data_IF_289894563395
#
_entry.id   IF_289894563395
#
_cell.length_a   1.000
_cell.length_b   1.000
_cell.length_c   1.000
_cell.angle_alpha   90.00
_cell.angle_beta   90.00
_cell.angle_gamma   90.00
#
_symmetry.space_group_name_H-M   'P 1'
#
loop_
_entity.id
_entity.type
_entity.pdbx_description
1 polymer ?
#
# COMPACT_ATOMS: atom_id res chain seq x y z
N UNK A 1 38.14 6.42 -8.19
CA UNK A 1 38.14 5.04 -8.06
C UNK A 1 37.14 4.97 -6.41
N UNK A 2 38.07 4.96 -5.55
CA UNK A 2 37.30 4.73 -3.80
C UNK A 2 36.20 6.04 -3.64
N UNK A 3 36.49 7.15 -4.57
CA UNK A 3 35.56 7.89 -3.80
C UNK A 3 34.24 8.17 -4.74
N UNK A 4 34.29 7.14 -5.69
CA UNK A 4 32.87 6.95 -6.67
C UNK A 4 32.19 6.18 -5.72
N UNK A 5 32.48 5.07 -5.18
CA UNK A 5 32.58 3.66 -4.97
C UNK A 5 31.64 4.11 -3.50
N UNK A 6 32.38 4.65 -2.52
CA UNK A 6 31.64 5.45 -1.06
C UNK A 6 30.79 6.20 -1.71
N UNK A 7 30.97 7.49 -2.67
CA UNK A 7 29.48 7.88 -2.83
C UNK A 7 28.11 7.03 -3.47
N UNK A 8 28.33 6.07 -4.05
CA UNK A 8 27.40 5.00 -4.73
C UNK A 8 26.90 4.59 -3.50
N UNK A 9 27.50 3.74 -2.37
CA UNK A 9 27.16 3.44 -1.35
C UNK A 9 26.17 4.27 -0.34
N UNK A 10 26.89 5.19 -0.49
CA UNK A 10 26.20 6.58 0.28
C UNK A 10 24.65 6.89 -0.39
N UNK A 11 24.81 6.65 -1.71
CA UNK A 11 23.38 6.94 -2.14
C UNK A 11 22.36 5.87 -1.98
N UNK A 12 22.76 4.31 -2.13
CA UNK A 12 22.48 3.37 -1.75
C UNK A 12 21.57 3.62 -0.64
N UNK A 13 22.41 4.07 0.67
CA UNK A 13 22.01 3.88 2.07
C UNK A 13 20.66 4.95 2.35
N UNK A 14 20.85 5.60 1.68
CA UNK A 14 19.73 7.23 1.72
C UNK A 14 18.66 6.57 1.05
N UNK A 15 18.87 5.64 0.05
CA UNK A 15 17.43 4.91 -0.98
C UNK A 15 16.49 4.01 0.48
N UNK A 16 17.59 3.75 1.42
CA UNK A 16 16.75 2.83 2.04
C UNK A 16 16.08 3.39 3.52
N UNK A 17 17.09 4.44 4.31
CA UNK A 17 16.15 4.45 5.63
C UNK A 17 16.94 6.06 5.76
N UNK A 18 16.23 6.59 6.91
CA UNK A 18 16.54 8.06 6.81
C UNK A 18 17.57 8.72 6.83
N UNK A 19 18.70 7.66 7.79
CA UNK A 19 19.95 8.10 7.83
C UNK A 19 21.17 6.91 7.95
N UNK A 20 22.03 7.14 7.96
CA UNK A 20 22.82 5.72 7.95
C UNK A 20 22.85 5.48 9.46
N UNK A 21 22.53 5.95 10.31
CA UNK A 21 22.79 5.44 11.90
C UNK A 21 21.21 4.37 11.65
N UNK A 22 20.12 4.76 11.24
CA UNK A 22 18.52 4.18 10.95
C UNK A 22 19.12 2.81 9.97
N UNK A 23 20.03 3.27 9.09
CA UNK A 23 20.24 2.19 8.41
C UNK A 23 20.73 0.69 9.13
N UNK A 24 21.56 0.78 9.96
CA UNK A 24 22.68 0.12 10.80
C UNK A 24 21.48 -0.65 11.28
N UNK A 25 20.53 0.20 12.28
CA UNK A 25 19.76 -0.10 13.27
C UNK A 25 18.41 -1.17 12.25
N UNK A 26 18.14 -0.20 11.84
CA UNK A 26 17.06 -1.75 10.31
C UNK A 26 17.97 -2.84 9.86
N UNK A 27 19.04 -2.74 9.45
CA UNK A 27 19.51 -3.77 8.92
C UNK A 27 19.66 -4.98 10.20
N UNK A 28 20.58 -4.73 11.26
CA UNK A 28 20.59 -5.38 13.00
C UNK A 28 19.26 -5.87 13.13
N UNK A 29 18.19 -5.40 13.40
CA UNK A 29 17.05 -5.79 13.68
C UNK A 29 16.53 -6.91 12.56
N UNK A 30 15.90 -5.99 11.80
CA UNK A 30 15.94 -7.03 10.65
C UNK A 30 16.54 -8.32 10.32
N UNK A 31 17.63 -8.38 10.25
CA UNK A 31 18.97 -9.60 10.32
C UNK A 31 18.71 -10.43 11.24
N UNK A 32 18.47 -10.21 12.55
CA UNK A 32 18.19 -10.84 13.82
C UNK A 32 16.95 -11.41 14.39
N UNK A 33 16.01 -10.97 13.77
CA UNK A 33 14.66 -11.04 14.21
C UNK A 33 13.49 -11.65 12.65
N UNK A 34 14.25 -10.94 11.49
CA UNK A 34 13.22 -10.78 9.73
C UNK A 34 13.28 -12.45 9.87
N UNK A 35 14.02 -13.33 9.93
CA UNK A 35 13.56 -15.07 9.49
C UNK A 35 13.32 -15.96 10.22
N UNK A 36 12.93 -15.77 11.56
CA UNK A 36 12.43 -16.40 12.41
C UNK A 36 11.29 -16.82 12.51
N UNK A 37 10.68 -18.33 11.70
CA UNK A 37 9.86 -18.69 11.78
C UNK A 37 8.90 -18.96 13.10
N UNK A 38 7.57 -19.12 12.60
CA UNK A 38 6.44 -19.82 14.01
C UNK A 38 5.93 -18.49 14.60
N UNK A 39 4.69 -18.62 15.40
CA UNK A 39 4.62 -17.63 16.45
C UNK A 39 5.73 -17.09 17.08
N UNK A 40 6.93 -17.98 17.49
CA UNK A 40 7.75 -17.20 18.42
C UNK A 40 8.57 -16.70 17.67
N UNK A 41 8.77 -16.26 16.29
CA UNK A 41 9.33 -15.21 15.42
C UNK A 41 8.77 -14.20 15.56
N UNK A 42 7.03 -14.31 15.42
CA UNK A 42 6.01 -12.93 14.99
C UNK A 42 6.06 -12.21 16.93
N UNK A 43 5.99 -13.41 18.15
CA UNK A 43 6.14 -12.52 19.16
C UNK A 43 7.54 -11.85 19.19
N UNK A 44 8.71 -12.44 19.17
CA UNK A 44 10.25 -11.70 18.84
C UNK A 44 9.68 -10.45 17.83
N UNK A 45 9.67 -10.63 17.06
CA UNK A 45 9.43 -9.16 15.99
C UNK A 45 8.43 -8.19 16.43
N UNK A 46 6.97 -8.55 16.93
CA UNK A 46 6.09 -7.47 17.82
C UNK A 46 7.11 -6.80 18.72
N UNK A 47 8.15 -7.38 19.57
CA UNK A 47 8.65 -6.79 20.43
C UNK A 47 10.03 -5.88 19.93
N UNK A 48 10.76 -6.34 19.39
CA UNK A 48 12.24 -6.11 18.39
C UNK A 48 11.84 -5.00 17.61
N UNK A 49 10.79 -5.16 16.72
CA UNK A 49 10.51 -3.84 15.57
C UNK A 49 9.99 -2.48 16.12
N UNK A 50 9.74 -2.79 17.41
CA UNK A 50 9.24 -1.52 18.05
C UNK A 50 10.52 -0.82 18.04
N UNK A 51 11.39 -0.73 17.87
CA UNK A 51 12.99 0.13 17.68
C UNK A 51 13.42 0.88 16.18
N UNK A 52 12.47 0.07 15.57
CA UNK A 52 12.55 0.43 13.97
C UNK A 52 11.42 0.99 13.31
N UNK A 53 10.02 0.48 13.88
CA UNK A 53 8.65 0.79 13.19
C UNK A 53 7.85 1.86 14.46
N UNK A 54 7.08 2.54 14.20
CA UNK A 54 6.08 3.02 15.39
C UNK A 54 5.21 2.23 15.64
N UNK A 55 4.94 1.62 16.65
CA UNK A 55 4.42 0.66 16.62
C UNK A 55 2.81 1.30 17.85
N UNK A 56 1.86 1.34 17.62
CA UNK A 56 0.81 2.06 18.44
C UNK A 56 -0.30 0.86 18.90
N UNK A 57 0.65 -0.02 19.91
CA UNK A 57 -0.26 -1.28 20.09
C UNK A 57 0.37 -2.62 19.71
N UNK A 58 -0.30 -3.74 19.63
CA UNK A 58 0.42 -5.06 19.48
C UNK A 58 0.09 -4.99 17.61
N UNK A 59 1.27 -5.59 16.77
CA UNK A 59 0.90 -5.72 15.55
C UNK A 59 1.52 -6.99 15.35
N UNK A 60 0.83 -8.24 14.47
CA UNK A 60 1.74 -9.40 14.45
C UNK A 60 2.39 -9.04 12.66
N UNK A 61 3.57 -9.26 12.95
CA UNK A 61 4.35 -9.23 11.59
C UNK A 61 4.99 -10.79 11.25
N UNK A 62 4.70 -10.93 10.04
CA UNK A 62 5.51 -12.56 9.72
C UNK A 62 6.80 -12.34 8.90
N UNK A 63 7.00 -13.38 8.67
CA UNK A 63 8.60 -13.38 8.21
C UNK A 63 8.61 -12.95 7.16
N UNK A 64 9.72 -12.75 6.72
CA UNK A 64 10.82 -12.46 5.82
C UNK A 64 9.96 -10.69 5.02
N UNK A 65 9.15 -10.00 5.86
CA UNK A 65 8.50 -8.95 5.38
C UNK A 65 9.94 -7.83 5.26
N UNK A 66 9.46 -7.10 4.11
CA UNK A 66 10.83 -6.02 3.49
C UNK A 66 10.73 -4.41 4.00
N UNK A 67 11.36 -4.43 4.94
CA UNK A 67 11.19 -2.96 5.27
C UNK A 67 12.34 -1.99 4.45
N UNK A 68 11.76 -0.84 4.25
CA UNK A 68 12.47 0.46 3.91
C UNK A 68 12.32 1.53 4.48
N UNK A 69 12.69 2.41 4.61
CA UNK A 69 12.63 3.69 5.82
C UNK A 69 11.54 3.49 7.04
N UNK A 70 11.76 2.43 7.44
CA UNK A 70 11.12 1.55 8.43
C UNK A 70 10.33 2.29 9.27
N UNK A 71 11.16 3.78 9.84
CA UNK A 71 10.57 4.99 10.72
C UNK A 71 9.27 5.66 10.24
N UNK A 72 8.92 5.55 9.03
CA UNK A 72 8.10 6.08 8.63
C UNK A 72 6.61 5.45 8.47
N UNK A 73 6.90 3.57 8.73
CA UNK A 73 5.71 2.69 8.71
C UNK A 73 5.12 2.87 10.15
N UNK A 74 3.77 3.10 10.34
CA UNK A 74 3.44 2.95 11.54
C UNK A 74 2.40 1.86 11.31
N UNK A 75 2.08 0.83 12.60
CA UNK A 75 1.16 -0.27 12.96
C UNK A 75 0.48 0.09 14.12
N UNK A 76 -1.02 0.39 13.72
CA UNK A 76 -1.76 0.86 15.03
C UNK A 76 -2.11 -0.86 15.52
N UNK A 77 -3.09 -1.09 16.85
CA UNK A 77 -3.22 -2.41 17.49
C UNK A 77 -3.78 -3.49 16.74
N UNK A 78 -3.36 -4.25 16.99
CA UNK A 78 -4.00 -5.64 15.91
C UNK A 78 -3.95 -5.72 14.32
N UNK A 79 -2.70 -5.13 13.97
CA UNK A 79 -2.50 -4.97 12.36
C UNK A 79 -1.90 -6.19 12.22
N UNK A 80 -2.12 -6.77 10.56
CA UNK A 80 -1.64 -8.06 10.62
C UNK A 80 -0.43 -7.74 9.71
N UNK A 81 1.18 -8.33 9.32
CA UNK A 81 1.39 -8.08 8.20
C UNK A 81 1.80 -9.67 7.87
N UNK A 82 1.60 -10.20 6.73
CA UNK A 82 1.96 -11.30 6.15
C UNK A 82 3.43 -11.65 5.42
N UNK A 83 3.59 -12.75 5.51
CA UNK A 83 4.99 -13.13 4.77
C UNK A 83 5.29 -12.46 3.66
N UNK A 84 6.34 -11.77 3.21
CA UNK A 84 6.92 -11.11 2.07
C UNK A 84 6.39 -9.90 2.00
N UNK A 85 5.71 -9.14 2.19
CA UNK A 85 5.19 -8.02 2.19
C UNK A 85 6.16 -6.81 2.18
N UNK A 86 6.46 -5.96 1.28
CA UNK A 86 7.16 -5.10 1.06
C UNK A 86 6.75 -3.68 1.51
N UNK A 87 7.41 -3.21 2.45
CA UNK A 87 6.46 -1.53 2.48
C UNK A 87 8.04 -0.62 2.49
N UNK A 88 8.05 0.05 1.47
CA UNK A 88 8.70 1.10 1.06
C UNK A 88 7.92 2.50 1.76
N UNK A 89 8.66 3.46 2.80
CA UNK A 89 8.03 4.14 3.25
C UNK A 89 8.33 5.76 3.15
N UNK A 90 9.41 6.05 1.71
CA UNK A 90 10.01 6.78 1.87
C UNK A 90 8.73 8.50 1.97
N UNK A 91 9.80 9.26 3.00
CA UNK A 91 8.75 10.68 3.17
C UNK A 91 8.31 10.64 4.27
N UNK A 92 6.69 10.02 3.91
CA UNK A 92 5.76 10.82 4.07
C UNK A 92 5.05 9.48 4.80
N UNK A 93 5.55 8.34 4.62
CA UNK A 93 5.35 6.99 5.60
C UNK A 93 3.94 6.34 5.04
N UNK A 94 4.04 5.04 5.97
CA UNK A 94 3.16 4.32 5.46
C UNK A 94 2.07 3.99 6.92
N UNK A 95 0.83 4.08 6.79
CA UNK A 95 -0.04 3.61 7.85
C UNK A 95 -0.97 2.53 7.80
N UNK A 96 -0.81 1.34 8.52
CA UNK A 96 -2.07 0.31 8.63
C UNK A 96 -3.01 0.46 10.42
N UNK A 97 -4.25 0.26 9.78
CA UNK A 97 -4.86 0.73 10.64
C UNK A 97 -5.55 -0.36 11.45
N UNK A 98 -5.91 -0.07 12.81
CA UNK A 98 -6.55 -1.18 13.79
C UNK A 98 -7.02 -2.44 12.94
N UNK A 99 -6.57 -3.36 13.68
CA UNK A 99 -6.93 -4.94 12.65
C UNK A 99 -7.16 -5.17 11.58
N UNK A 100 -6.25 -4.46 10.96
CA UNK A 100 -6.00 -4.46 9.18
C UNK A 100 -4.83 -5.30 9.05
N UNK A 101 -5.21 -5.84 7.48
CA UNK A 101 -4.68 -7.11 7.24
C UNK A 101 -3.69 -6.75 5.93
N UNK A 102 -2.09 -6.72 6.24
CA UNK A 102 -1.66 -6.97 4.22
C UNK A 102 -1.07 -8.42 4.29
N UNK A 103 -1.76 -8.70 3.14
CA UNK A 103 -1.71 -10.21 2.87
C UNK A 103 -0.10 -10.51 2.12
N UNK A 104 0.23 -11.30 1.93
CA UNK A 104 1.34 -12.14 0.87
C UNK A 104 1.48 -11.47 0.19
N UNK A 105 2.86 -11.22 -0.28
CA UNK A 105 3.63 -10.44 -1.44
C UNK A 105 3.21 -9.11 -2.11
N UNK A 106 2.02 -8.58 -0.73
CA UNK A 106 1.92 -7.55 -1.05
C UNK A 106 2.84 -5.88 -1.20
N UNK A 107 3.02 -5.12 -1.70
CA UNK A 107 3.96 -4.18 -2.11
C UNK A 107 3.28 -2.85 -1.92
N UNK A 108 3.36 -2.10 -0.81
CA UNK A 108 3.20 -0.83 -0.37
C UNK A 108 4.39 0.22 -0.69
N UNK A 109 4.39 0.82 -1.65
CA UNK A 109 5.66 1.13 -1.86
C UNK A 109 5.14 2.88 -2.40
N UNK A 110 5.32 3.59 -1.16
CA UNK A 110 6.03 5.39 -1.03
C UNK A 110 7.11 5.44 -2.13
N UNK A 111 7.51 6.45 -2.98
CA UNK A 111 8.50 6.46 -3.51
C UNK A 111 8.72 8.11 -3.68
N UNK A 112 9.19 8.84 -2.78
CA UNK A 112 8.70 10.14 -3.05
C UNK A 112 9.81 10.73 -2.70
N UNK A 113 10.57 10.87 -3.70
CA UNK A 113 12.13 10.97 -4.07
C UNK A 113 12.58 12.71 -4.83
N UNK A 114 11.11 12.96 -5.56
CA UNK A 114 10.41 14.32 -5.90
C UNK A 114 9.85 15.61 -5.24
N UNK A 115 9.84 15.19 -3.56
CA UNK A 115 9.08 16.08 -2.91
C UNK A 115 7.45 16.42 -2.84
N UNK A 116 6.92 15.33 -3.45
CA UNK A 116 5.33 15.53 -3.89
C UNK A 116 4.40 15.84 -2.34
N UNK A 117 3.92 16.80 -2.00
CA UNK A 117 2.83 16.83 -0.92
C UNK A 117 2.36 15.80 -0.34
N UNK A 118 1.50 15.21 -1.38
CA UNK A 118 0.57 14.28 -0.62
C UNK A 118 1.14 12.96 -0.71
N UNK A 119 2.18 12.75 -1.12
CA UNK A 119 2.67 11.33 -0.62
C UNK A 119 2.39 10.67 0.44
N UNK A 120 2.44 9.32 0.09
CA UNK A 120 1.92 8.21 1.63
C UNK A 120 1.10 7.44 1.14
N UNK A 121 0.26 6.43 2.07
CA UNK A 121 -0.36 5.49 2.09
C UNK A 121 -0.98 5.45 3.42
N UNK A 122 -2.36 5.46 3.50
CA UNK A 122 -3.43 5.09 4.82
C UNK A 122 -4.23 4.24 4.55
N UNK A 123 -3.85 3.00 5.62
CA UNK A 123 -5.34 1.85 5.63
C UNK A 123 -5.90 2.45 7.21
N UNK A 124 -7.35 2.46 7.03
CA UNK A 124 -8.12 2.41 7.97
C UNK A 124 -8.19 1.10 8.81
N UNK A 125 -9.00 1.78 9.58
CA UNK A 125 -9.66 0.20 10.38
C UNK A 125 -10.33 -0.87 9.65
N UNK A 126 -10.25 -2.18 10.21
CA UNK A 126 -10.78 -3.31 9.79
C UNK A 126 -10.86 -3.22 8.81
N UNK A 127 -9.28 -3.21 7.88
CA UNK A 127 -9.62 -2.97 6.21
C UNK A 127 -8.30 -4.58 5.55
N UNK A 128 -9.03 -5.19 4.79
CA UNK A 128 -8.11 -6.31 4.37
C UNK A 128 -7.24 -5.94 3.34
N UNK A 129 -6.08 -5.98 2.64
CA UNK A 129 -5.35 -5.35 1.36
C UNK A 129 -4.93 -6.91 1.16
N UNK A 130 -5.77 -7.23 0.14
CA UNK A 130 -5.45 -8.81 -0.45
C UNK A 130 -4.07 -9.36 -1.32
N UNK A 131 -3.85 -10.91 -1.51
CA UNK A 131 -2.57 -11.07 -1.81
C UNK A 131 -1.86 -10.20 -3.18
N UNK A 132 -0.69 -10.08 -3.07
CA UNK A 132 0.13 -9.05 -4.06
C UNK A 132 -0.56 -8.12 -4.73
N UNK A 133 -1.49 -7.61 -3.65
CA UNK A 133 -1.90 -6.11 -4.30
C UNK A 133 -0.28 -5.43 -4.64
N UNK A 134 -0.93 -4.45 -5.41
CA UNK A 134 0.30 -3.14 -5.52
C UNK A 134 0.08 -1.87 -5.56
N UNK A 135 0.47 -1.44 -4.23
CA UNK A 135 -0.34 0.02 -4.03
C UNK A 135 0.69 1.02 -4.52
N UNK A 136 0.58 1.80 -5.06
CA UNK A 136 2.11 3.19 -5.63
C UNK A 136 1.21 4.59 -5.02
N UNK A 137 2.06 5.05 -3.53
CA UNK A 137 1.89 6.15 -2.83
C UNK A 137 2.52 7.54 -3.07
N UNK A 138 2.78 7.85 -4.66
CA UNK A 138 3.10 8.83 -4.87
C UNK A 138 2.41 10.11 -4.59
N UNK A 139 1.17 10.33 -5.23
CA UNK A 139 0.28 10.92 -5.03
C UNK A 139 -0.80 10.90 -3.69
N UNK A 140 -0.27 10.39 -3.12
CA UNK A 140 -1.25 9.78 -1.81
C UNK A 140 -1.84 8.40 -2.36
N UNK A 141 -2.29 7.53 -1.30
CA UNK A 141 -3.21 6.97 -1.06
C UNK A 141 -4.07 6.70 -0.11
N UNK A 142 -5.19 7.14 0.19
CA UNK A 142 -6.55 6.93 1.48
C UNK A 142 -7.21 5.49 1.39
N UNK A 143 -7.05 4.83 2.05
CA UNK A 143 -7.96 3.50 1.85
C UNK A 143 -8.66 3.54 3.34
N UNK A 144 -10.13 3.67 3.47
CA UNK A 144 -10.95 3.96 4.51
C UNK A 144 -11.76 3.05 5.71
N UNK A 145 -12.05 2.96 6.20
CA UNK A 145 -12.48 1.47 7.10
C UNK A 145 -13.39 0.51 6.30
N UNK A 146 -13.00 -0.89 6.90
CA UNK A 146 -13.37 -2.37 6.51
C UNK A 146 -13.96 -1.82 5.05
N UNK A 147 -12.85 -1.65 4.01
CA UNK A 147 -12.40 -1.93 2.31
C UNK A 147 -11.60 -2.97 2.65
N UNK A 148 -12.67 -4.12 1.39
CA UNK A 148 -11.49 -5.17 0.83
C UNK A 148 -11.11 -5.04 0.03
N UNK A 149 -9.79 -5.20 -0.55
CA UNK A 149 -9.49 -5.47 -2.04
C UNK A 149 -9.06 -6.59 -2.03
N UNK A 150 -9.49 -7.66 -3.34
CA UNK A 150 -9.50 -8.81 -3.57
C UNK A 150 -7.66 -8.78 -3.74
N UNK A 151 -7.20 -10.23 -3.74
CA UNK A 151 -6.00 -10.37 -4.78
C UNK A 151 -5.53 -9.32 -6.28
N UNK A 152 -4.31 -9.10 -6.67
CA UNK A 152 -3.88 -8.64 -7.60
C UNK A 152 -4.51 -7.26 -7.68
N UNK A 153 -4.99 -6.65 -6.63
CA UNK A 153 -5.63 -5.13 -6.91
C UNK A 153 -4.29 -4.02 -7.10
N UNK A 154 -4.17 -3.39 -7.84
CA UNK A 154 -3.08 -2.18 -8.28
C UNK A 154 -4.06 -0.77 -7.86
N UNK A 155 -3.74 0.01 -6.83
CA UNK A 155 -4.07 1.49 -6.77
C UNK A 155 -2.50 2.50 -7.19
N UNK A 156 -2.40 2.92 -8.60
CA UNK A 156 -1.60 3.48 -8.97
C UNK A 156 -1.97 5.10 -8.97
N UNK A 157 -1.49 5.82 -7.70
CA UNK A 157 -1.70 7.31 -7.88
C UNK A 157 -0.36 7.60 -8.14
N UNK A 158 -0.12 7.93 -9.52
CA UNK A 158 0.90 8.70 -10.13
C UNK A 158 0.71 8.16 -11.60
N UNK A 159 0.70 9.18 -13.05
CA UNK A 159 0.85 9.11 -14.04
C UNK A 159 1.78 9.71 -14.78
N UNK A 160 2.68 9.20 -15.48
CA UNK A 160 3.31 10.26 -16.60
C UNK A 160 2.34 11.36 -17.36
N UNK A 161 3.14 11.95 -17.81
CA UNK A 161 2.49 13.19 -18.67
C UNK A 161 3.30 12.62 -20.01
N UNK A 162 2.35 12.90 -21.68
CA UNK A 162 2.96 12.36 -22.61
C UNK A 162 2.33 13.07 -23.78
N UNK A 163 1.81 14.31 -23.15
CA UNK A 163 1.33 15.08 -24.55
C UNK A 163 2.24 15.44 -25.35
N UNK A 164 3.55 15.66 -24.94
CA UNK A 164 4.73 16.30 -26.19
C UNK A 164 5.17 15.09 -27.32
N UNK A 165 4.96 14.43 -28.14
CA UNK A 165 5.35 13.53 -29.42
C UNK A 165 6.78 13.49 -29.45
N UNK A 166 7.50 14.89 -29.28
CA UNK A 166 8.56 14.97 -29.80
C UNK A 166 9.72 15.01 -28.60
N UNK A 167 9.26 15.16 -27.38
CA UNK A 167 10.14 14.54 -26.00
C UNK A 167 9.61 13.12 -25.41
N UNK A 168 10.50 12.50 -24.90
CA UNK A 168 11.06 11.72 -24.04
C UNK A 168 9.83 11.40 -23.01
N UNK A 169 8.65 10.75 -22.98
CA UNK A 169 7.84 10.95 -21.60
C UNK A 169 8.75 10.91 -19.97
N UNK A 170 9.66 10.78 -19.94
CA UNK A 170 10.63 10.70 -19.11
C UNK A 170 11.03 12.03 -18.29
N UNK A 171 11.03 12.88 -19.54
CA UNK A 171 11.24 14.51 -19.18
C UNK A 171 10.10 15.21 -19.22
N UNK A 172 8.94 14.75 -19.33
CA UNK A 172 7.33 15.42 -19.00
C UNK A 172 6.79 15.75 -18.07
N UNK A 173 7.42 14.67 -17.20
CA UNK A 173 7.00 14.78 -15.74
C UNK A 173 6.43 13.91 -15.01
N UNK A 174 5.19 14.20 -14.05
CA UNK A 174 4.48 13.26 -13.63
C UNK A 174 2.96 14.19 -13.26
N UNK A 175 1.31 13.56 -13.18
CA UNK A 175 0.57 13.86 -12.53
C UNK A 175 0.38 12.83 -11.11
N UNK A 176 0.19 13.16 -9.81
CA UNK A 176 0.13 12.59 -8.76
C UNK A 176 -0.81 13.04 -7.93
N UNK A 177 -2.06 12.98 -8.60
CA UNK A 177 -2.97 13.80 -7.49
C UNK A 177 -3.70 12.85 -6.11
N UNK A 178 -3.35 11.67 -6.64
CA UNK A 178 -3.44 10.39 -5.03
C UNK A 178 -4.88 9.85 -5.53
N UNK A 179 -5.48 8.72 -4.75
CA UNK A 179 -6.55 8.18 -4.69
C UNK A 179 -6.94 7.63 -3.25
N UNK A 180 -8.86 8.03 -3.49
CA UNK A 180 -9.36 8.07 -2.44
C UNK A 180 -10.58 6.90 -2.49
N UNK A 181 -10.02 5.82 -1.29
CA UNK A 181 -11.31 4.49 -1.27
C UNK A 181 -11.53 4.70 -0.33
N UNK A 182 -13.09 5.24 -0.05
CA UNK A 182 -13.67 5.23 1.26
C UNK A 182 -14.36 4.22 1.80
N UNK A 183 -15.08 4.48 2.93
CA UNK A 183 -15.48 3.13 3.98
C UNK A 183 -16.11 2.00 2.93
N UNK A 184 -16.25 1.12 3.64
CA UNK A 184 -17.33 -0.36 3.27
C UNK A 184 -17.17 -0.78 1.51
N UNK A 185 -15.86 -0.59 1.14
CA UNK A 185 -15.93 -0.70 -0.29
C UNK A 185 -15.07 -2.08 -0.80
N UNK A 186 -15.57 -2.55 -1.32
CA UNK A 186 -14.81 -4.04 -2.20
C UNK A 186 -14.32 -3.79 -3.43
N UNK A 187 -12.96 -3.97 -3.72
CA UNK A 187 -12.64 -4.00 -4.90
C UNK A 187 -12.05 -5.65 -5.31
N UNK A 188 -12.64 -6.42 -7.06
CA UNK A 188 -12.65 -7.20 -6.76
C UNK A 188 -11.04 -7.74 -7.44
N UNK A 189 -10.82 -9.12 -7.58
CA UNK A 189 -9.47 -9.38 -8.24
C UNK A 189 -9.05 -8.71 -8.97
N UNK A 190 -7.90 -8.21 -9.44
CA UNK A 190 -6.91 -7.80 -10.58
C UNK A 190 -7.57 -6.38 -10.89
N UNK A 191 -8.81 -5.89 -10.24
CA UNK A 191 -8.89 -4.65 -10.90
C UNK A 191 -7.93 -3.54 -10.81
N UNK A 192 -7.53 -2.48 -11.19
CA UNK A 192 -7.08 -1.07 -10.97
C UNK A 192 -8.04 -0.17 -10.92
N UNK A 193 -6.70 0.45 -10.17
CA UNK A 193 -7.87 2.48 -10.13
C UNK A 193 -6.65 3.05 -10.37
N UNK A 194 -6.59 4.31 -10.88
CA UNK A 194 -5.97 5.12 -11.37
C UNK A 194 -5.85 6.42 -10.78
N UNK A 195 -4.71 6.92 -10.90
CA UNK A 195 -4.64 8.66 -10.30
C UNK A 195 -5.58 9.38 -10.21
N UNK A 196 -5.85 10.55 -9.16
CA UNK A 196 -7.20 11.28 -9.14
C UNK A 196 -8.68 10.53 -8.93
N UNK A 197 -8.78 9.58 -9.13
CA UNK A 197 -9.96 8.81 -8.91
C UNK A 197 -10.43 8.26 -7.07
N UNK A 198 -11.40 9.22 -6.92
CA UNK A 198 -12.51 8.90 -5.32
C UNK A 198 -13.07 7.51 -5.72
N UNK A 199 -13.07 6.64 -5.22
CA UNK A 199 -14.33 5.31 -4.86
C UNK A 199 -15.03 5.44 -3.52
N UNK A 200 -16.14 5.88 -4.06
CA UNK A 200 -17.16 6.27 -3.08
C UNK A 200 -18.00 5.44 -1.49
N UNK A 201 -18.31 5.40 -0.79
CA UNK A 201 -18.39 4.65 0.48
C UNK A 201 -19.22 3.83 -0.16
N UNK A 202 -19.09 2.27 0.33
CA UNK A 202 -19.98 1.12 0.10
C UNK A 202 -20.11 0.65 -1.10
N UNK A 203 -19.00 1.25 -2.44
CA UNK A 203 -18.99 0.66 -3.58
C UNK A 203 -18.40 -0.26 -3.58
N UNK A 204 -18.87 -1.16 -5.00
CA UNK A 204 -18.36 -1.91 -5.16
C UNK A 204 -17.59 -2.24 -6.66
N UNK A 205 -16.04 -2.72 -7.01
CA UNK A 205 -15.51 -2.18 -8.49
C UNK A 205 -15.41 -4.02 -8.54
N UNK A 206 -16.15 -4.50 -9.56
CA UNK A 206 -15.86 -5.98 -10.08
C UNK A 206 -14.44 -6.02 -10.61
N UNK A 207 -14.07 -7.50 -10.69
CA UNK A 207 -12.57 -7.96 -11.28
C UNK A 207 -12.29 -7.78 -12.49
N UNK A 208 -11.05 -7.30 -12.13
CA UNK A 208 -10.78 -7.12 -13.89
C UNK A 208 -11.01 -5.71 -14.38
N UNK A 209 -11.77 -4.81 -13.57
CA UNK A 209 -11.96 -3.36 -14.24
C UNK A 209 -10.60 -2.75 -13.90
N UNK A 210 -11.01 -1.79 -14.87
CA UNK A 210 -10.12 -0.28 -14.89
C UNK A 210 -10.39 0.60 -14.37
N UNK A 211 -10.56 1.34 -13.36
CA UNK A 211 -11.13 2.59 -12.69
C UNK A 211 -10.34 3.76 -13.53
N UNK A 212 -11.19 4.91 -14.22
CA UNK A 212 -10.31 6.34 -14.67
C UNK A 212 -11.01 7.29 -13.99
N UNK A 213 -12.22 6.95 -13.73
CA UNK A 213 -13.16 7.92 -13.15
C UNK A 213 -13.66 7.85 -11.62
N UNK A 214 -14.35 9.08 -10.87
CA UNK A 214 -15.06 8.60 -9.49
C UNK A 214 -16.04 7.67 -9.88
N UNK A 215 -15.78 7.01 -8.80
CA UNK A 215 -16.95 5.90 -8.57
C UNK A 215 -18.47 6.49 -7.25
N UNK A 216 -19.46 6.78 -7.56
CA UNK A 216 -20.28 7.14 -7.10
C UNK A 216 -20.33 6.17 -5.71
N UNK A 217 -21.05 6.71 -4.39
CA UNK A 217 -21.37 5.75 -3.60
C UNK A 217 -22.20 4.72 -3.93
N UNK A 218 -22.44 3.44 -3.25
CA UNK A 218 -23.15 2.60 -3.48
C UNK A 218 -23.01 2.20 -4.81
N UNK A 219 -22.70 2.32 -5.82
CA UNK A 219 -22.45 2.12 -6.73
C UNK A 219 -21.23 0.70 -7.73
N UNK A 220 -22.18 -0.49 -8.16
CA UNK A 220 -21.07 -1.53 -8.23
C UNK A 220 -21.04 -0.68 -10.16
N UNK A 221 -19.57 -0.86 -10.23
CA UNK A 221 -18.63 -0.35 -11.41
C UNK A 221 -17.89 -1.44 -12.21
N UNK A 222 -18.21 -1.55 -13.76
CA UNK A 222 -17.08 -2.87 -13.77
C UNK A 222 -16.57 -3.13 -15.65
N UNK A 223 -15.48 -3.45 -16.20
CA UNK A 223 -14.85 -3.21 -17.27
C UNK A 223 -13.59 -2.17 -17.52
N UNK A 224 -13.11 -2.40 -18.60
CA UNK A 224 -12.10 -1.70 -19.35
C UNK A 224 -12.75 -0.25 -20.39
N UNK A 225 -12.72 0.95 -20.08
CA UNK A 225 -12.41 1.31 -19.01
C UNK A 225 -13.89 0.85 -18.36
N UNK A 226 -13.88 1.13 -16.73
CA UNK A 226 -14.97 0.79 -15.97
C UNK A 226 -16.35 1.71 -15.90
N UNK A 227 -17.52 1.31 -16.46
CA UNK A 227 -18.60 2.19 -16.32
C UNK A 227 -19.39 1.20 -15.22
N UNK A 228 -20.71 2.17 -14.78
CA UNK A 228 -22.00 1.60 -14.10
C UNK A 228 -22.43 0.62 -14.09
N UNK A 229 -22.30 -0.48 -13.84
CA UNK A 229 -23.81 -1.49 -13.89
C UNK A 229 -25.30 -1.29 -13.16
N UNK A 230 -24.71 -1.46 -12.21
CA UNK A 230 -26.24 -1.22 -10.99
C UNK A 230 -25.44 -0.21 -9.49
N UNK A 231 -26.81 -0.40 -9.01
CA UNK A 231 -26.68 0.15 -7.40
C UNK A 231 -26.58 -1.17 -6.82
N UNK A 232 -25.85 -0.54 -5.60
CA UNK A 232 -26.23 -1.88 -5.01
C UNK A 232 -27.51 -1.94 -4.27
N UNK A 233 -27.74 -3.17 -3.99
CA UNK A 233 -28.65 -3.64 -3.44
C UNK A 233 -29.81 -4.17 -4.71
N UNK A 234 -29.81 -3.50 -6.08
CA UNK A 234 -30.64 -3.78 -7.07
C UNK A 234 -29.87 -5.17 -8.06
N UNK A 235 -30.71 -6.23 -6.99
CA UNK A 235 -29.74 -7.61 -7.64
C UNK A 235 -30.73 -8.69 -7.05
N UNK A 236 -31.28 -9.51 -8.23
CA UNK A 236 -31.35 -10.63 -7.15
C UNK A 236 -30.66 -11.90 -6.92
N UNK A 237 -30.02 -11.37 -5.44
CA UNK A 237 -29.37 -12.08 -4.96
C UNK A 237 -30.07 -13.31 -4.07
N UNK A 238 -29.65 -14.91 -4.72
CA UNK A 238 -30.18 -15.80 -3.56
C UNK A 238 -29.18 -15.97 -2.38
N UNK A 239 -29.69 -15.79 -1.68
CA UNK A 239 -28.63 -15.68 -0.02
C UNK A 239 -27.74 -17.13 -0.25
N UNK A 240 -26.75 -17.89 -0.42
CA UNK A 240 -26.25 -18.88 -0.24
C UNK A 240 -25.14 -18.67 0.92
N UNK A 241 -25.34 -19.09 1.95
CA UNK A 241 -25.35 -18.72 3.60
C UNK A 241 -23.85 -18.04 3.68
N UNK A 242 -24.01 -17.28 5.11
CA UNK A 242 -22.90 -16.74 5.27
C UNK A 242 -21.40 -17.40 6.02
N UNK A 243 -20.52 -17.49 5.48
CA UNK A 243 -19.88 -18.21 5.97
C UNK A 243 -18.60 -17.37 6.93
N UNK A 244 -18.92 -16.96 8.51
CA UNK A 244 -18.30 -16.44 9.23
C UNK A 244 -18.26 -17.41 10.43
#
# INVERSE_FOLDING_TARGET
MPSEALSRLGLYIRRQASSPARYVLEQVVIGGFGWVPTPVGIAARALAYRLILRMNGVAAIERAVRLRFASNVTLDNGAYIDQGVYLHACDTGIRIGRNSLVMHGSVLHVYNFRGLPHSGIWVGDDSLIGEYNVIRGQGGVRIGNRVYTSPLVQLVAVNHVVDDPTRPFVEQGITAEGIAIEDDVWIGSGAIVTDGVTVGKGAVVAAGSVVTRDVAPHTIVGGVPARVLRAVGQGNVQHSQVFF
#
